data_IF_067048459490
#
_entry.id   IF_067048459490
#
_cell.length_a   1.000
_cell.length_b   1.000
_cell.length_c   1.000
_cell.angle_alpha   90.00
_cell.angle_beta   90.00
_cell.angle_gamma   90.00
#
_symmetry.space_group_name_H-M   'P 1'
#
loop_
_entity.id
_entity.type
_entity.pdbx_description
1 polymer ?
#
# COMPACT_ATOMS: atom_id res chain seq x y z
N UNK A 1 2.69 0.80 8.22
CA UNK A 1 1.68 1.27 9.10
C UNK A 1 1.84 2.63 8.94
N UNK A 2 0.61 3.54 9.63
CA UNK A 2 1.12 5.18 9.54
C UNK A 2 0.04 5.83 10.19
N UNK A 3 1.13 6.39 11.69
CA UNK A 3 0.15 6.95 13.07
C UNK A 3 -0.51 8.33 12.47
N UNK A 4 -1.91 7.83 12.51
CA UNK A 4 -3.20 8.67 12.10
C UNK A 4 -2.84 9.88 13.19
N UNK A 5 -2.57 9.76 14.52
CA UNK A 5 -2.85 10.77 15.24
C UNK A 5 -1.33 11.40 15.98
N UNK A 6 -0.37 11.16 14.88
CA UNK A 6 0.65 11.76 14.68
C UNK A 6 1.03 12.67 13.27
N UNK A 7 -0.23 12.54 12.84
CA UNK A 7 0.00 13.01 11.27
C UNK A 7 0.34 12.59 9.89
N UNK A 8 0.94 11.27 10.34
CA UNK A 8 1.64 10.52 9.10
C UNK A 8 0.42 10.72 7.89
N UNK A 9 1.22 10.73 6.86
CA UNK A 9 0.38 10.56 5.35
C UNK A 9 1.17 9.82 4.61
N UNK A 10 0.27 8.95 3.82
CA UNK A 10 1.25 8.15 2.55
C UNK A 10 0.38 8.17 1.52
N UNK A 11 1.11 8.73 0.36
CA UNK A 11 0.63 8.23 -0.88
C UNK A 11 0.90 7.90 -1.79
N UNK A 12 0.34 6.76 -2.19
CA UNK A 12 0.63 5.58 -2.88
C UNK A 12 0.38 5.21 -4.29
N UNK A 13 0.48 6.03 -5.25
CA UNK A 13 0.30 5.68 -6.63
C UNK A 13 0.96 4.57 -7.61
N UNK A 14 0.18 3.66 -8.05
CA UNK A 14 0.71 2.96 -9.45
C UNK A 14 1.26 2.03 -8.22
N UNK A 15 0.79 0.99 -7.26
CA UNK A 15 1.34 0.12 -6.36
C UNK A 15 1.56 -1.39 -7.31
N UNK A 16 2.55 -2.21 -7.69
CA UNK A 16 3.27 -3.19 -7.77
C UNK A 16 3.14 -4.14 -7.20
N UNK A 17 2.39 -5.72 -7.26
CA UNK A 17 2.33 -6.51 -6.02
C UNK A 17 2.50 -7.61 -6.64
N UNK A 18 3.86 -8.21 -6.25
CA UNK A 18 3.71 -10.02 -6.76
C UNK A 18 2.51 -10.66 -5.70
N UNK A 19 2.01 -11.52 -5.91
CA UNK A 19 0.90 -12.33 -4.94
C UNK A 19 1.84 -12.83 -4.74
N UNK A 20 1.77 -13.76 -3.01
CA UNK A 20 2.24 -14.56 -1.99
C UNK A 20 1.02 -15.56 -1.60
N UNK A 21 1.08 -16.70 -0.49
CA UNK A 21 0.35 -17.00 -0.03
C UNK A 21 0.15 -16.20 0.71
N UNK A 22 0.60 -15.11 1.49
CA UNK A 22 0.10 -14.62 2.14
C UNK A 22 -0.92 -13.35 1.98
N UNK A 23 -1.40 -13.21 3.09
CA UNK A 23 -2.50 -11.96 2.56
C UNK A 23 -1.70 -10.83 2.88
N UNK A 24 -1.56 -9.65 1.74
CA UNK A 24 -0.60 -8.75 2.16
C UNK A 24 -2.13 -7.38 2.65
N UNK A 25 -1.05 -6.11 3.00
CA UNK A 25 -1.44 -4.79 2.99
C UNK A 25 -1.31 -3.70 2.88
N UNK A 26 -1.31 -2.95 1.52
CA UNK A 26 -0.43 -1.88 0.82
C UNK A 26 -0.12 -0.84 2.05
N UNK A 27 -1.15 -0.62 2.93
CA UNK A 27 -1.24 0.78 3.57
C UNK A 27 -2.31 0.15 4.85
N UNK A 28 -1.70 0.63 6.23
CA UNK A 28 -2.76 0.35 7.27
C UNK A 28 -2.67 1.68 8.21
N UNK A 29 -3.45 1.98 8.91
CA UNK A 29 -3.44 2.93 9.76
C UNK A 29 -3.40 2.90 11.01
N UNK A 30 -2.81 3.51 12.31
CA UNK A 30 -2.49 3.49 13.45
C UNK A 30 -2.69 4.25 14.76
N UNK A 31 -3.15 4.13 15.76
CA UNK A 31 -2.96 5.13 16.98
C UNK A 31 -1.52 4.78 17.42
N UNK A 32 -0.40 5.69 17.46
CA UNK A 32 1.14 5.87 17.54
C UNK A 32 1.21 6.07 19.24
N UNK A 33 1.88 5.21 19.63
CA UNK A 33 1.77 5.69 21.11
C UNK A 33 3.41 6.01 20.91
N UNK A 34 3.78 7.20 22.32
CA UNK A 34 5.34 7.74 22.61
C UNK A 34 6.07 6.93 23.44
N UNK A 35 5.42 5.81 24.29
CA UNK A 35 6.05 4.71 25.68
C UNK A 35 6.81 4.34 25.06
N UNK A 36 7.92 3.98 25.07
CA UNK A 36 9.01 2.49 25.47
C UNK A 36 8.05 1.56 25.87
N UNK A 37 8.14 0.44 25.02
CA UNK A 37 7.44 -0.88 25.35
C UNK A 37 5.60 -1.03 24.80
N UNK A 38 5.03 0.59 24.62
CA UNK A 38 4.12 -0.22 24.11
C UNK A 38 3.54 -0.09 22.67
N UNK A 39 2.54 -0.72 22.44
CA UNK A 39 2.27 -0.82 21.07
C UNK A 39 1.18 -0.57 20.55
N UNK A 40 1.30 0.49 19.39
CA UNK A 40 0.68 0.94 18.30
C UNK A 40 -1.03 -0.18 18.15
N UNK A 41 -1.92 0.78 18.49
CA UNK A 41 -3.59 -0.06 17.99
C UNK A 41 -3.53 0.55 16.19
N UNK A 42 -3.70 -1.07 15.96
CA UNK A 42 -4.21 -0.84 14.37
C UNK A 42 -5.40 -0.25 14.49
N UNK A 43 -5.51 0.50 13.16
CA UNK A 43 -7.32 0.92 13.28
C UNK A 43 -7.86 0.74 12.08
N UNK A 44 -7.13 0.80 10.85
CA UNK A 44 -7.77 0.20 9.32
C UNK A 44 -6.13 -0.37 8.80
N UNK A 45 -6.95 -1.73 7.57
CA UNK A 45 -6.07 -2.20 6.92
C UNK A 45 -6.96 -1.58 5.73
N UNK A 46 -6.41 -1.04 4.96
CA UNK A 46 -6.51 0.02 3.21
C UNK A 46 -6.29 1.23 3.48
N UNK A 47 -7.10 1.52 2.22
CA UNK A 47 -7.41 2.91 2.06
C UNK A 47 -8.15 3.51 3.11
N UNK A 48 -7.54 4.98 3.72
CA UNK A 48 -8.17 6.00 4.38
C UNK A 48 -7.67 7.50 4.33
N UNK A 49 -8.58 7.74 3.78
CA UNK A 49 -7.76 9.73 3.71
C UNK A 49 -7.66 10.21 5.05
N UNK A 50 -6.80 11.25 5.69
CA UNK A 50 -5.93 11.18 4.44
C UNK A 50 -4.40 10.57 5.03
N UNK A 51 -4.84 9.47 5.84
CA UNK A 51 -3.16 8.90 6.35
C UNK A 51 -2.62 7.84 5.69
N UNK A 52 -3.97 7.25 4.33
CA UNK A 52 -3.33 6.18 3.72
C UNK A 52 -4.08 6.51 1.96
N UNK A 53 -3.46 7.03 1.21
CA UNK A 53 -3.96 7.81 0.12
C UNK A 53 -3.64 6.77 -0.97
N UNK A 54 -4.73 6.06 -1.30
CA UNK A 54 -4.40 5.34 -3.20
C UNK A 54 -5.99 4.85 -3.63
N UNK A 55 -6.19 4.38 -4.18
CA UNK A 55 -7.36 3.39 -4.58
C UNK A 55 -6.78 2.17 -5.13
N UNK A 56 -8.07 1.31 -5.15
CA UNK A 56 -7.53 -0.01 -5.68
C UNK A 56 -7.39 -0.20 -7.12
N UNK A 57 -7.25 1.03 -7.70
CA UNK A 57 -7.04 0.92 -8.94
C UNK A 57 -5.80 1.61 -9.48
N UNK A 58 -4.99 2.03 -8.57
CA UNK A 58 -3.22 1.96 -8.03
C UNK A 58 -2.99 0.66 -8.13
N UNK A 59 -3.45 -0.40 -7.33
CA UNK A 59 -3.10 -2.30 -6.92
C UNK A 59 -2.96 -2.72 -7.95
N UNK A 60 -1.44 -2.87 -8.81
CA UNK A 60 -1.45 -4.23 -9.78
C UNK A 60 -1.40 -5.12 -9.41
N UNK A 61 -1.73 -6.51 -9.47
CA UNK A 61 -1.23 -7.71 -8.95
C UNK A 61 -0.59 -8.36 -10.08
N UNK A 62 0.75 -8.51 -10.00
CA UNK A 62 2.10 -8.95 -11.04
C UNK A 62 2.06 -10.35 -10.77
N UNK A 63 1.55 -11.46 -11.69
CA UNK A 63 1.35 -12.56 -11.75
C UNK A 63 2.85 -13.24 -12.63
N UNK A 64 3.76 -14.05 -11.95
CA UNK A 64 4.69 -14.70 -12.86
C UNK A 64 4.30 -15.13 -14.01
N UNK A 65 4.74 -14.03 -15.41
CA UNK A 65 4.55 -14.69 -16.99
C UNK A 65 3.58 -14.17 -17.56
N UNK A 66 2.56 -13.08 -16.94
CA UNK A 66 2.13 -12.51 -18.18
C UNK A 66 2.61 -10.82 -17.98
N UNK A 67 3.58 -10.30 -17.66
CA UNK A 67 3.76 -9.13 -17.40
C UNK A 67 5.15 -8.84 -18.45
N UNK A 68 5.31 -9.38 -19.44
CA UNK A 68 6.39 -8.94 -20.24
C UNK A 68 5.42 -8.62 -21.45
N UNK A 69 4.60 -8.56 -21.72
CA UNK A 69 3.78 -8.20 -23.17
C UNK A 69 3.23 -7.07 -22.60
N UNK A 70 2.72 -6.57 -21.15
CA UNK A 70 1.91 -5.61 -21.16
C UNK A 70 2.61 -4.49 -20.66
N UNK A 71 4.26 -4.63 -20.09
CA UNK A 71 5.27 -3.70 -19.84
C UNK A 71 6.05 -3.50 -21.16
N UNK A 72 6.12 -3.92 -22.53
CA UNK A 72 6.32 -4.22 -23.68
C UNK A 72 5.66 -3.03 -24.09
N UNK A 73 4.46 -3.38 -24.50
CA UNK A 73 3.54 -2.24 -24.95
C UNK A 73 3.21 -0.88 -24.21
N UNK A 74 3.39 -0.16 -23.35
CA UNK A 74 3.28 0.20 -22.56
C UNK A 74 4.83 1.55 -22.68
N UNK A 75 6.08 0.70 -23.16
CA UNK A 75 7.10 1.77 -23.55
C UNK A 75 7.48 1.56 -25.02
N UNK A 76 6.55 1.17 -25.86
CA UNK A 76 6.54 1.19 -27.54
C UNK A 76 5.28 2.07 -27.60
N UNK A 77 5.19 2.63 -27.07
CA UNK A 77 4.21 4.13 -26.92
C UNK A 77 4.58 5.29 -26.55
N UNK A 78 5.49 5.46 -26.19
CA UNK A 78 6.43 6.78 -25.51
C UNK A 78 7.45 6.84 -27.08
#
# INVERSE_FOLDING_TARGET
>A
MMNENFGDQAVLPNIYVKPSTENYTECASSFGVNKSGARPVILSNGPKNPVCQYSFDDVHIVQDGQNTQQQQQRQLQQ
#
